data_IF_724749459686
#
_entry.id   IF_724749459686
#
_cell.length_a   1.000
_cell.length_b   1.000
_cell.length_c   1.000
_cell.angle_alpha   90.00
_cell.angle_beta   90.00
_cell.angle_gamma   90.00
#
_symmetry.space_group_name_H-M   'P 1'
#
loop_
_entity.id
_entity.type
_entity.pdbx_description
1 polymer ?
#
# COMPACT_ATOMS: atom_id res chain seq x y z
N UNK A 1 5.98 90.08 -67.26
CA UNK A 1 6.62 90.33 -66.48
C UNK A 1 7.98 90.09 -67.51
N UNK A 2 9.17 90.67 -67.52
CA UNK A 2 10.55 90.83 -67.94
C UNK A 2 11.06 89.08 -67.05
N UNK A 3 11.15 88.09 -67.97
CA UNK A 3 12.07 86.99 -67.16
C UNK A 3 13.48 87.59 -67.86
N UNK A 4 14.17 88.05 -66.42
CA UNK A 4 15.75 87.97 -65.91
C UNK A 4 16.43 86.34 -66.15
N UNK A 5 17.44 86.52 -67.33
CA UNK A 5 18.71 85.40 -67.46
C UNK A 5 19.20 85.50 -66.24
N UNK A 6 19.52 84.38 -65.29
CA UNK A 6 19.75 84.46 -64.11
C UNK A 6 21.62 84.94 -64.37
N UNK A 7 22.17 85.03 -63.42
CA UNK A 7 23.77 85.40 -63.81
C UNK A 7 24.27 84.31 -63.10
N UNK A 8 25.67 83.89 -63.29
CA UNK A 8 26.61 82.59 -63.76
C UNK A 8 26.66 82.85 -61.89
N UNK A 9 26.54 83.77 -60.94
CA UNK A 9 26.53 83.78 -59.35
C UNK A 9 25.07 83.71 -58.87
N UNK A 10 24.26 84.12 -59.09
CA UNK A 10 23.07 83.37 -58.82
C UNK A 10 22.54 81.75 -59.19
N UNK A 11 23.54 81.24 -60.30
CA UNK A 11 23.24 79.87 -60.61
C UNK A 11 24.75 79.08 -59.94
N UNK A 12 25.62 80.11 -59.50
CA UNK A 12 26.57 79.02 -58.18
C UNK A 12 25.70 79.56 -56.98
N UNK A 13 25.24 79.70 -56.34
CA UNK A 13 24.66 80.17 -54.98
C UNK A 13 23.46 79.58 -55.19
N UNK A 14 22.68 78.78 -56.22
CA UNK A 14 21.69 78.23 -56.48
C UNK A 14 22.31 76.70 -56.28
N UNK A 15 23.27 76.43 -56.78
CA UNK A 15 24.51 74.92 -56.60
C UNK A 15 25.15 74.64 -55.54
N UNK A 16 25.11 75.55 -54.80
CA UNK A 16 25.92 75.43 -53.18
C UNK A 16 24.39 75.69 -52.12
N UNK A 17 23.61 76.14 -52.59
CA UNK A 17 22.79 75.75 -51.57
C UNK A 17 21.46 74.25 -51.87
N UNK A 18 21.65 73.44 -53.24
CA UNK A 18 21.36 72.76 -53.42
C UNK A 18 22.54 71.22 -53.11
N UNK A 19 23.42 71.41 -53.43
CA UNK A 19 24.38 70.83 -52.72
C UNK A 19 24.21 70.76 -51.02
N UNK A 20 24.39 71.67 -50.42
CA UNK A 20 23.95 71.41 -49.25
C UNK A 20 23.16 71.10 -48.51
N UNK A 21 21.77 71.32 -49.16
CA UNK A 21 20.40 70.76 -48.67
C UNK A 21 20.32 68.92 -49.34
N UNK A 22 21.16 68.64 -50.13
CA UNK A 22 21.41 67.21 -50.32
C UNK A 22 22.45 66.64 -49.47
N UNK A 23 23.25 66.87 -48.85
CA UNK A 23 24.34 66.12 -48.00
C UNK A 23 23.56 66.71 -46.45
N UNK A 24 22.94 67.26 -46.26
CA UNK A 24 21.49 67.64 -44.96
C UNK A 24 20.44 66.45 -44.72
N UNK A 25 20.53 65.94 -46.13
CA UNK A 25 18.80 64.98 -46.89
C UNK A 25 20.00 63.56 -46.77
N UNK A 26 20.72 63.59 -47.04
CA UNK A 26 22.21 62.32 -46.61
C UNK A 26 22.08 62.01 -45.52
N UNK A 27 22.73 63.50 -44.69
CA UNK A 27 22.81 62.80 -42.90
C UNK A 27 21.77 62.67 -42.14
N UNK A 28 20.69 62.85 -42.57
CA UNK A 28 19.08 62.43 -42.18
C UNK A 28 18.82 61.18 -42.22
N UNK A 29 19.22 60.87 -43.52
CA UNK A 29 18.88 59.11 -43.97
C UNK A 29 19.61 58.05 -42.99
N UNK A 30 21.13 59.08 -42.84
CA UNK A 30 22.26 58.00 -42.19
C UNK A 30 21.55 57.82 -40.72
N UNK A 31 20.99 58.87 -40.11
CA UNK A 31 20.30 59.09 -38.85
C UNK A 31 19.62 57.81 -38.51
N UNK A 32 18.68 58.00 -39.59
CA UNK A 32 17.66 57.12 -39.79
C UNK A 32 17.72 55.89 -39.98
N UNK A 33 19.02 55.30 -40.90
CA UNK A 33 19.67 54.03 -40.83
C UNK A 33 20.16 53.65 -39.40
N UNK A 34 20.76 54.30 -38.63
CA UNK A 34 21.41 54.01 -37.54
C UNK A 34 20.59 53.77 -36.37
N UNK A 35 18.96 54.54 -36.24
CA UNK A 35 18.39 54.68 -35.52
C UNK A 35 17.27 52.72 -35.87
N UNK A 36 17.01 52.42 -37.24
CA UNK A 36 16.20 51.08 -37.42
C UNK A 36 17.69 50.03 -37.71
N UNK A 37 18.35 50.26 -37.35
CA UNK A 37 19.62 49.32 -37.32
C UNK A 37 19.55 48.73 -35.78
N UNK A 38 19.71 49.83 -34.55
CA UNK A 38 19.29 49.82 -33.38
C UNK A 38 18.18 49.14 -32.69
N UNK A 39 16.98 49.20 -33.94
CA UNK A 39 15.75 48.88 -33.49
C UNK A 39 15.60 47.52 -33.63
N UNK A 40 16.13 46.76 -34.79
CA UNK A 40 16.65 45.85 -34.87
C UNK A 40 17.32 45.00 -34.33
N UNK A 41 18.62 45.53 -33.77
CA UNK A 41 19.81 44.65 -32.22
C UNK A 41 18.84 44.11 -31.08
N UNK A 42 17.92 45.72 -30.81
CA UNK A 42 16.89 45.46 -29.36
C UNK A 42 16.02 44.32 -29.92
N UNK A 43 15.13 44.03 -30.84
CA UNK A 43 14.23 43.36 -31.67
C UNK A 43 15.00 41.84 -31.48
N UNK A 44 15.97 41.84 -32.09
CA UNK A 44 16.74 40.10 -31.90
C UNK A 44 17.19 40.06 -30.72
N UNK A 45 17.71 40.77 -29.37
CA UNK A 45 18.16 40.32 -28.15
C UNK A 45 17.02 40.48 -27.44
N UNK A 46 15.63 40.83 -27.85
CA UNK A 46 14.43 41.06 -26.98
C UNK A 46 13.72 39.22 -27.89
N UNK A 47 14.26 38.55 -28.54
CA UNK A 47 13.09 37.59 -29.18
C UNK A 47 14.35 36.60 -28.26
N UNK A 48 15.48 36.88 -28.62
CA UNK A 48 16.35 35.06 -28.22
C UNK A 48 16.32 35.56 -26.53
N UNK A 49 15.99 36.22 -25.55
CA UNK A 49 15.50 36.60 -24.06
C UNK A 49 14.04 35.82 -23.95
N UNK A 50 12.85 35.52 -25.21
CA UNK A 50 11.53 35.14 -24.86
C UNK A 50 11.43 34.17 -25.33
N UNK A 51 12.15 33.24 -26.32
CA UNK A 51 11.98 32.16 -27.03
C UNK A 51 12.22 30.49 -26.75
N UNK A 52 12.04 29.88 -26.15
CA UNK A 52 12.16 28.84 -25.58
C UNK A 52 13.62 27.90 -26.20
N UNK A 53 14.86 27.57 -25.93
CA UNK A 53 15.41 26.96 -26.50
C UNK A 53 15.05 25.33 -26.17
N UNK A 54 16.04 24.46 -27.71
CA UNK A 54 15.78 23.17 -27.21
C UNK A 54 15.93 22.32 -25.79
N UNK A 55 16.97 23.02 -24.80
CA UNK A 55 17.04 22.50 -23.70
C UNK A 55 15.84 22.82 -23.12
N UNK A 56 15.25 24.31 -23.06
CA UNK A 56 13.96 24.00 -22.16
C UNK A 56 13.16 23.64 -22.40
N UNK A 57 13.12 22.53 -23.47
CA UNK A 57 11.94 21.61 -23.63
C UNK A 57 12.20 20.69 -23.49
N UNK A 58 13.71 19.95 -23.37
CA UNK A 58 13.97 18.95 -22.91
C UNK A 58 14.03 18.49 -21.28
N UNK A 59 13.30 19.78 -20.83
CA UNK A 59 13.25 19.38 -18.97
C UNK A 59 11.79 18.81 -19.00
N UNK A 60 10.73 19.39 -20.12
CA UNK A 60 9.62 18.43 -20.03
C UNK A 60 9.64 16.93 -20.14
N UNK A 61 8.07 16.49 -19.02
CA UNK A 61 7.64 15.35 -19.15
C UNK A 61 7.41 14.58 -21.18
N UNK A 62 7.74 13.84 -21.56
CA UNK A 62 7.48 13.74 -22.84
C UNK A 62 6.16 12.85 -22.50
N UNK A 63 5.80 12.33 -23.92
CA UNK A 63 4.78 11.48 -23.59
C UNK A 63 5.01 9.60 -23.52
N UNK A 64 6.57 8.98 -23.57
CA UNK A 64 7.06 8.11 -23.37
C UNK A 64 7.15 8.14 -22.23
N UNK A 65 7.47 9.22 -21.11
CA UNK A 65 7.89 9.44 -19.79
C UNK A 65 6.31 9.31 -18.97
N UNK A 66 5.19 9.18 -19.68
CA UNK A 66 4.15 9.01 -19.17
C UNK A 66 3.19 7.20 -19.52
N UNK A 67 3.65 6.92 -20.14
CA UNK A 67 3.69 5.42 -20.55
C UNK A 67 3.71 4.62 -19.52
N UNK A 68 4.55 5.01 -18.79
CA UNK A 68 5.06 3.83 -17.40
C UNK A 68 4.18 3.85 -16.23
N UNK A 69 3.39 4.99 -16.11
CA UNK A 69 2.19 5.60 -15.16
C UNK A 69 1.17 4.38 -15.20
N UNK A 70 0.81 3.86 -14.50
CA UNK A 70 -0.55 2.77 -13.82
C UNK A 70 -1.80 3.67 -14.69
N UNK A 71 -2.32 3.16 -15.25
CA UNK A 71 -3.76 3.83 -15.72
C UNK A 71 -5.44 3.34 -14.71
N UNK A 72 -6.17 4.18 -14.96
CA UNK A 72 -7.34 3.47 -14.13
C UNK A 72 -7.59 1.78 -14.46
N UNK A 73 -7.37 1.91 -15.61
CA UNK A 73 -7.95 0.43 -16.26
C UNK A 73 -6.91 -0.80 -15.67
N UNK A 74 -5.70 -0.75 -15.57
CA UNK A 74 -4.37 -1.12 -14.65
C UNK A 74 -5.03 -1.61 -12.99
N UNK A 75 -5.93 -0.69 -12.69
CA UNK A 75 -6.64 -0.97 -11.28
C UNK A 75 -8.29 -1.82 -10.98
N UNK A 76 -8.75 -1.24 -12.19
CA UNK A 76 -9.53 -2.23 -11.98
C UNK A 76 -9.55 -3.70 -12.01
N UNK A 77 -8.61 -4.47 -12.03
CA UNK A 77 -8.30 -6.07 -11.91
C UNK A 77 -7.80 -6.54 -10.38
N UNK A 78 -7.51 -5.02 -9.61
CA UNK A 78 -6.86 -5.03 -8.24
C UNK A 78 -8.12 -5.70 -7.30
N UNK A 79 -7.42 -6.38 -6.80
CA UNK A 79 -8.99 -6.71 -5.32
C UNK A 79 -9.01 -5.65 -4.65
N UNK A 80 -10.17 -5.39 -4.23
CA UNK A 80 -10.97 -4.23 -3.84
C UNK A 80 -11.37 -5.01 -2.17
N UNK A 81 -11.54 -3.99 -1.48
CA UNK A 81 -12.31 -4.33 -0.26
C UNK A 81 -13.25 -4.98 -0.02
N UNK A 82 -14.38 -5.17 -0.46
CA UNK A 82 -15.35 -5.79 -1.51
C UNK A 82 -14.97 -7.64 -1.52
N UNK A 83 -14.20 -7.41 -1.74
CA UNK A 83 -13.93 -9.12 -2.25
C UNK A 83 -13.09 -9.52 -1.30
N UNK A 84 -12.57 -8.85 -0.54
CA UNK A 84 -11.97 -9.47 0.89
C UNK A 84 -13.05 -9.50 1.94
N UNK A 85 -14.20 -9.17 1.92
CA UNK A 85 -15.63 -9.35 2.69
C UNK A 85 -15.84 -10.88 2.59
N UNK A 86 -15.64 -11.57 1.56
CA UNK A 86 -15.83 -12.91 1.64
C UNK A 86 -15.22 -14.19 1.86
N UNK A 87 -14.26 -13.17 2.51
CA UNK A 87 -13.23 -14.33 3.10
C UNK A 87 -13.17 -14.34 4.72
N UNK A 88 -13.49 -15.62 5.13
CA UNK A 88 -13.53 -16.26 7.04
C UNK A 88 -12.56 -15.04 7.44
N UNK A 89 -13.06 -14.58 8.34
CA UNK A 89 -12.83 -13.32 9.37
C UNK A 89 -11.99 -14.12 10.49
N UNK A 90 -10.93 -13.96 11.54
CA UNK A 90 -10.51 -14.28 12.09
C UNK A 90 -11.17 -14.76 13.59
N UNK A 91 -12.40 -13.70 13.19
CA UNK A 91 -13.74 -13.37 14.18
C UNK A 91 -14.77 -15.14 13.83
N UNK A 92 -15.00 -14.93 12.51
CA UNK A 92 -15.42 -16.50 12.03
C UNK A 92 -15.07 -17.59 12.74
N UNK A 93 -13.75 -17.58 12.24
CA UNK A 93 -13.09 -19.24 12.81
C UNK A 93 -12.93 -19.01 14.55
N UNK A 94 -13.41 -18.06 15.20
CA UNK A 94 -13.23 -18.14 16.93
C UNK A 94 -14.40 -18.68 17.24
N UNK A 95 -15.45 -18.31 16.58
CA UNK A 95 -17.03 -18.89 16.76
C UNK A 95 -16.82 -20.75 16.59
N UNK A 96 -16.07 -21.41 15.53
CA UNK A 96 -15.92 -22.30 15.70
C UNK A 96 -14.92 -23.16 16.91
N UNK A 97 -15.65 -24.35 17.17
CA UNK A 97 -15.05 -24.76 18.25
C UNK A 97 -13.35 -24.82 18.88
N UNK A 98 -13.76 -24.42 20.15
CA UNK A 98 -12.35 -24.21 20.22
C UNK A 98 -11.87 -25.38 20.66
N UNK A 99 -10.48 -25.47 21.36
CA UNK A 99 -9.65 -26.05 21.74
C UNK A 99 -9.92 -26.14 23.43
N UNK A 100 -10.04 -25.05 23.72
CA UNK A 100 -9.84 -24.66 25.22
C UNK A 100 -11.61 -25.49 25.77
N UNK A 101 -12.58 -25.29 24.85
CA UNK A 101 -13.89 -25.93 24.59
C UNK A 101 -13.60 -27.41 24.53
N UNK A 102 -13.07 -27.76 24.25
CA UNK A 102 -12.96 -30.04 23.62
C UNK A 102 -12.12 -29.97 25.17
N UNK A 103 -10.72 -29.24 25.54
CA UNK A 103 -10.23 -29.30 26.90
C UNK A 103 -11.14 -29.87 27.75
N UNK A 104 -11.64 -28.82 27.99
CA UNK A 104 -13.09 -28.76 29.30
C UNK A 104 -14.17 -29.78 29.49
N UNK A 105 -14.50 -30.16 28.18
CA UNK A 105 -15.36 -31.53 27.93
C UNK A 105 -15.13 -32.65 27.93
N UNK A 106 -13.86 -32.83 27.75
CA UNK A 106 -13.06 -33.99 27.90
C UNK A 106 -12.77 -33.95 29.57
N UNK A 107 -12.26 -32.87 30.00
CA UNK A 107 -11.74 -32.76 31.59
C UNK A 107 -13.00 -33.55 32.21
N UNK A 108 -14.56 -32.67 32.06
CA UNK A 108 -15.15 -33.47 32.75
C UNK A 108 -16.05 -34.83 32.54
N UNK A 109 -16.23 -35.34 30.72
CA UNK A 109 -15.86 -36.33 30.57
C UNK A 109 -15.29 -37.74 31.55
N UNK A 110 -14.14 -37.25 31.62
CA UNK A 110 -13.24 -37.94 32.34
C UNK A 110 -13.22 -38.19 33.56
N UNK A 111 -14.05 -36.77 34.51
CA UNK A 111 -14.35 -36.96 35.72
C UNK A 111 -15.72 -37.79 35.93
N UNK A 112 -16.34 -37.94 35.33
CA UNK A 112 -17.73 -38.23 35.40
C UNK A 112 -17.47 -39.92 35.28
N UNK A 113 -16.89 -40.55 34.05
CA UNK A 113 -16.37 -41.60 34.10
C UNK A 113 -15.59 -42.42 35.26
N UNK A 114 -14.58 -41.87 35.74
CA UNK A 114 -14.47 -42.27 37.17
C UNK A 114 -14.58 -42.32 38.19
N UNK A 115 -15.73 -41.49 38.65
CA UNK A 115 -17.04 -41.30 39.30
C UNK A 115 -18.19 -42.91 39.01
N UNK A 116 -17.96 -42.82 37.50
CA UNK A 116 -19.33 -44.01 37.27
C UNK A 116 -18.68 -45.59 37.87
N UNK A 117 -17.38 -45.43 37.44
CA UNK A 117 -16.27 -46.71 37.80
C UNK A 117 -16.13 -46.97 39.53
N UNK A 118 -15.94 -45.95 40.18
CA UNK A 118 -16.09 -45.67 41.71
C UNK A 118 -16.95 -46.29 42.00
N UNK A 119 -18.12 -45.87 42.09
CA UNK A 119 -19.90 -46.25 41.98
C UNK A 119 -19.54 -47.70 41.84
N UNK A 120 -19.49 -48.08 40.73
CA UNK A 120 -19.55 -49.60 40.35
C UNK A 120 -18.60 -50.18 41.43
N UNK A 121 -17.26 -49.94 41.25
CA UNK A 121 -16.60 -50.32 42.32
C UNK A 121 -17.24 -50.88 43.74
N UNK A 122 -17.62 -49.53 44.23
CA UNK A 122 -18.53 -50.04 45.54
C UNK A 122 -19.43 -50.57 45.22
N UNK A 123 -20.49 -50.91 44.78
CA UNK A 123 -21.55 -52.04 44.53
C UNK A 123 -20.99 -53.58 44.16
N UNK A 124 -19.87 -53.65 43.44
CA UNK A 124 -18.95 -54.77 43.58
C UNK A 124 -18.51 -55.29 45.04
N UNK A 125 -17.76 -54.31 45.55
CA UNK A 125 -17.05 -54.73 46.72
C UNK A 125 -18.60 -55.22 47.74
N UNK A 126 -19.30 -54.35 48.21
CA UNK A 126 -20.61 -54.90 48.66
C UNK A 126 -21.22 -56.33 48.17
N UNK A 127 -21.18 -56.46 46.98
CA UNK A 127 -21.83 -57.92 46.27
C UNK A 127 -20.99 -58.86 47.27
N UNK A 128 -19.50 -58.57 46.76
CA UNK A 128 -18.35 -59.70 47.21
C UNK A 128 -18.46 -59.68 48.62
N UNK A 129 -18.77 -59.17 49.40
CA UNK A 129 -18.53 -59.07 50.87
C UNK A 129 -19.47 -59.91 51.07
N UNK A 130 -20.92 -59.52 50.95
CA UNK A 130 -22.37 -60.14 50.88
C UNK A 130 -22.23 -61.80 50.81
N UNK A 131 -21.88 -62.19 49.48
CA UNK A 131 -21.16 -63.62 49.00
C UNK A 131 -20.40 -63.97 50.01
N UNK A 132 -19.34 -64.12 50.28
CA UNK A 132 -18.41 -64.37 51.52
C UNK A 132 -19.12 -64.81 52.82
N UNK A 133 -19.35 -63.45 53.20
CA UNK A 133 -20.86 -63.46 54.46
C UNK A 133 -21.71 -64.81 54.53
N UNK A 134 -22.70 -64.71 53.17
CA UNK A 134 -23.57 -66.27 52.96
C UNK A 134 -23.16 -67.27 52.92
N UNK A 135 -21.73 -67.64 52.85
CA UNK A 135 -20.71 -68.73 52.64
C UNK A 135 -20.35 -69.29 51.25
N UNK A 136 -20.91 -68.38 50.18
CA UNK A 136 -21.13 -68.76 48.74
C UNK A 136 -19.80 -68.78 48.07
N UNK A 137 -18.84 -67.89 48.55
CA UNK A 137 -17.59 -68.01 47.87
C UNK A 137 -16.67 -68.07 49.79
N UNK A 138 -15.29 -68.73 49.37
CA UNK A 138 -14.36 -68.45 50.07
C UNK A 138 -14.13 -67.21 50.40
N UNK A 139 -13.72 -66.48 51.67
CA UNK A 139 -12.80 -65.48 52.31
C UNK A 139 -11.54 -65.56 51.25
N UNK A 140 -10.95 -66.37 50.78
CA UNK A 140 -9.38 -65.89 50.34
C UNK A 140 -9.66 -66.07 48.42
N UNK A 141 -10.99 -66.39 48.29
CA UNK A 141 -11.84 -65.87 47.21
C UNK A 141 -12.12 -64.50 46.64
N UNK A 142 -13.00 -64.67 47.69
CA UNK A 142 -13.14 -62.83 47.84
C UNK A 142 -12.33 -61.93 48.22
N UNK A 143 -11.02 -61.73 48.57
CA UNK A 143 -9.68 -61.38 49.24
C UNK A 143 -9.08 -61.13 47.59
N UNK A 144 -8.98 -62.63 46.91
CA UNK A 144 -8.10 -62.02 45.16
C UNK A 144 -9.39 -61.43 44.33
N UNK A 145 -10.77 -61.45 44.72
CA UNK A 145 -11.55 -60.67 43.53
C UNK A 145 -11.47 -59.09 44.46
N UNK A 146 -11.25 -58.51 45.26
CA UNK A 146 -11.45 -57.62 45.64
C UNK A 146 -10.15 -56.79 45.73
N UNK A 147 -8.98 -57.57 45.46
CA UNK A 147 -7.44 -56.71 45.06
C UNK A 147 -7.47 -56.72 43.58
N UNK A 148 -8.50 -57.03 42.89
CA UNK A 148 -8.08 -56.43 41.32
C UNK A 148 -8.03 -55.11 41.10
N UNK A 149 -8.09 -54.38 39.62
CA UNK A 149 -8.34 -53.48 39.19
C UNK A 149 -9.39 -53.45 38.70
N UNK A 150 -10.18 -52.06 38.81
CA UNK A 150 -9.82 -50.74 38.66
C UNK A 150 -9.20 -50.55 40.46
N UNK A 151 -9.95 -50.51 40.95
CA UNK A 151 -9.48 -49.46 42.60
C UNK A 151 -9.58 -50.94 43.48
N UNK A 152 -8.51 -51.47 43.54
CA UNK A 152 -7.84 -52.53 44.23
C UNK A 152 -8.32 -52.56 46.04
N UNK A 153 -8.74 -52.88 46.74
CA UNK A 153 -8.96 -53.00 48.17
C UNK A 153 -7.78 -53.37 48.54
N UNK A 154 -6.58 -52.76 49.52
CA UNK A 154 -5.93 -54.02 49.97
C UNK A 154 -5.84 -53.68 51.11
N UNK A 155 -5.95 -55.20 51.73
CA UNK A 155 -6.11 -55.68 53.10
C UNK A 155 -4.63 -55.29 54.09
N UNK A 156 -4.41 -54.90 54.90
CA UNK A 156 -3.13 -54.96 55.51
C UNK A 156 -1.81 -56.15 55.32
N UNK A 157 -3.23 -57.18 54.76
CA UNK A 157 -2.38 -58.73 55.27
C UNK A 157 -1.39 -59.17 53.73
N UNK A 158 -2.31 -58.16 52.68
CA UNK A 158 -1.25 -58.08 51.17
C UNK A 158 -0.23 -56.95 51.68
N UNK A 159 -0.25 -56.17 52.04
CA UNK A 159 0.91 -54.93 52.45
C UNK A 159 2.43 -55.55 52.86
N UNK A 160 2.08 -57.08 53.20
CA UNK A 160 3.72 -57.14 53.84
C UNK A 160 4.24 -58.40 52.83
N UNK A 161 3.89 -58.19 52.11
CA UNK A 161 5.01 -58.97 50.92
C UNK A 161 5.77 -58.12 50.13
#
# INVERSE_FOLDING_TARGET
MQTHEPTNGEILEALKEYSGTTNVRIDQTNVRIDQILEAISDFATHIESVMATKVDLERFATKKDLERFATKVDLERCATKADLDRFATKADIQRIVTKEYLDDKLADLRGDLILLARKQNRKFESFVEDLAQDGKISHTMADRILSMQPFPKLTPELLKQ
#
